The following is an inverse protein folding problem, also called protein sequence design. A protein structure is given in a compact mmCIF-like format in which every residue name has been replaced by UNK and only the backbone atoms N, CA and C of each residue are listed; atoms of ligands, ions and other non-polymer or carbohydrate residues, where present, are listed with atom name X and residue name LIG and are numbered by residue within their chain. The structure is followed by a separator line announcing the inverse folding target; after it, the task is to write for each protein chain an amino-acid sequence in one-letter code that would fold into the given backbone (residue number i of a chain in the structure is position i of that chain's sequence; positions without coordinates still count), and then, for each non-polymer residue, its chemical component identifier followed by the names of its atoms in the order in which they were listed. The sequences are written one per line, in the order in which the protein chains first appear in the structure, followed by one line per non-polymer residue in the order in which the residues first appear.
data_IF_278229378556
#
_entry.id   IF_278229378556
#
_cell.length_a   1.000
_cell.length_b   1.000
_cell.length_c   1.000
_cell.angle_alpha   90.00
_cell.angle_beta   90.00
_cell.angle_gamma   90.00
#
_symmetry.space_group_name_H-M   'P 1'
#
loop_
_entity.id
_entity.type
_entity.pdbx_description
1 polymer ?
#
# COMPACT_ATOMS: atom_id res chain seq x y z
N UNK A 1 -16.40 -4.05 21.75
CA UNK A 1 -15.47 -4.99 20.85
C UNK A 1 -15.80 -6.45 20.33
N UNK A 2 -16.55 -6.45 19.16
CA UNK A 2 -17.52 -7.43 18.96
C UNK A 2 -16.71 -8.95 19.13
N UNK A 3 -17.03 -10.21 19.25
CA UNK A 3 -16.41 -11.25 19.18
C UNK A 3 -15.58 -11.50 17.20
N UNK A 4 -16.53 -11.33 16.90
CA UNK A 4 -15.92 -10.76 15.62
C UNK A 4 -14.67 -10.55 14.97
N UNK A 5 -14.48 -9.20 15.55
CA UNK A 5 -13.07 -8.45 15.61
C UNK A 5 -11.97 -9.15 16.36
N UNK A 6 -12.06 -9.70 17.34
CA UNK A 6 -10.68 -10.40 17.60
C UNK A 6 -10.13 -11.34 17.10
N UNK A 7 -11.21 -12.12 15.99
CA UNK A 7 -10.97 -13.48 15.57
C UNK A 7 -10.22 -13.00 14.56
N UNK A 8 -10.71 -11.86 13.89
CA UNK A 8 -9.79 -11.54 12.20
C UNK A 8 -8.53 -10.80 12.85
N UNK A 9 -8.13 -10.18 13.80
CA UNK A 9 -6.86 -10.14 14.18
C UNK A 9 -6.04 -11.00 14.40
N UNK A 10 -6.83 -12.21 15.15
CA UNK A 10 -5.97 -13.48 15.78
C UNK A 10 -5.48 -14.04 14.24
N UNK A 11 -6.67 -13.88 13.07
CA UNK A 11 -6.10 -14.75 11.97
C UNK A 11 -5.50 -13.55 11.31
N UNK A 12 -4.73 -12.38 11.74
CA UNK A 12 -3.30 -11.55 10.70
C UNK A 12 -2.30 -12.42 10.68
N UNK A 13 -1.49 -12.97 9.56
CA UNK A 13 -0.41 -13.42 9.95
C UNK A 13 0.61 -12.66 10.71
N UNK A 14 0.74 -11.57 10.93
CA UNK A 14 2.07 -11.07 11.76
C UNK A 14 1.23 -11.24 13.43
N UNK A 15 0.17 -11.48 13.45
CA UNK A 15 -0.30 -12.02 14.75
C UNK A 15 -0.13 -13.33 14.98
N UNK A 16 -0.13 -14.59 14.00
CA UNK A 16 -0.03 -15.76 14.02
C UNK A 16 1.24 -15.81 14.39
N UNK A 17 2.40 -15.40 13.29
CA UNK A 17 3.46 -15.39 13.49
C UNK A 17 4.08 -14.83 15.30
N UNK A 18 3.66 -13.91 15.66
CA UNK A 18 4.28 -13.74 17.00
C UNK A 18 3.79 -14.37 17.99
N UNK A 19 2.37 -14.92 18.46
CA UNK A 19 1.93 -16.44 18.91
C UNK A 19 2.82 -17.84 18.64
N UNK A 20 3.52 -17.76 17.38
CA UNK A 20 4.24 -19.00 16.96
C UNK A 20 5.68 -18.41 17.83
N UNK A 21 6.15 -17.27 17.52
CA UNK A 21 7.51 -17.02 18.57
C UNK A 21 7.54 -17.62 20.34
N UNK A 22 6.59 -16.71 20.51
CA UNK A 22 6.01 -16.94 21.57
C UNK A 22 5.63 -18.46 22.68
N UNK A 23 4.83 -19.36 21.86
CA UNK A 23 5.11 -20.57 21.44
C UNK A 23 6.21 -21.37 21.65
N UNK A 24 6.79 -20.82 21.04
CA UNK A 24 8.06 -21.55 20.73
C UNK A 24 9.21 -22.06 21.81
N UNK A 25 8.65 -20.71 22.45
CA UNK A 25 10.00 -20.68 23.86
C UNK A 25 9.92 -21.58 24.76
N UNK A 26 8.89 -22.60 25.59
CA UNK A 26 8.82 -23.61 26.03
C UNK A 26 9.77 -24.63 25.62
N UNK A 27 9.80 -24.39 24.06
CA UNK A 27 10.60 -25.80 23.82
C UNK A 27 11.92 -25.16 23.19
N UNK A 28 12.26 -24.39 23.07
CA UNK A 28 13.88 -23.82 23.23
C UNK A 28 14.41 -24.03 24.44
N UNK A 29 13.71 -23.40 24.93
CA UNK A 29 14.25 -23.34 26.76
C UNK A 29 14.43 -24.72 27.08
N UNK A 30 13.66 -26.27 26.74
CA UNK A 30 14.05 -27.17 26.97
C UNK A 30 14.73 -27.88 26.22
N UNK A 31 14.96 -27.75 24.67
CA UNK A 31 16.16 -28.08 24.25
C UNK A 31 17.52 -27.10 24.52
N UNK A 32 17.69 -25.99 24.95
CA UNK A 32 18.71 -25.36 25.32
C UNK A 32 19.11 -26.19 26.82
N UNK A 33 18.47 -26.39 27.97
CA UNK A 33 18.23 -27.07 29.17
C UNK A 33 19.13 -28.32 28.54
N UNK A 34 18.42 -29.11 27.58
CA UNK A 34 19.28 -30.25 27.59
C UNK A 34 20.66 -30.55 26.75
N UNK A 35 21.24 -29.43 26.12
CA UNK A 35 21.72 -29.33 25.48
C UNK A 35 23.18 -28.82 26.85
N UNK A 36 22.92 -27.65 27.67
CA UNK A 36 23.38 -27.40 29.06
C UNK A 36 23.92 -28.64 29.55
N UNK A 37 22.51 -29.82 29.92
CA UNK A 37 22.71 -30.74 30.62
C UNK A 37 24.04 -31.79 29.77
N UNK A 38 24.07 -32.06 28.71
CA UNK A 38 25.45 -32.64 28.19
C UNK A 38 26.53 -31.77 27.93
N UNK A 39 26.86 -30.63 28.38
CA UNK A 39 27.94 -29.93 28.29
C UNK A 39 28.10 -29.18 27.14
N UNK A 40 27.03 -29.55 26.34
CA UNK A 40 27.17 -28.10 24.96
C UNK A 40 27.53 -26.35 25.34
N UNK A 41 28.06 -25.67 24.67
CA UNK A 41 28.15 -24.50 25.08
C UNK A 41 26.56 -23.84 24.51
N UNK A 42 26.50 -22.83 25.35
CA UNK A 42 25.09 -21.93 25.62
C UNK A 42 25.33 -20.91 25.70
N UNK A 43 25.28 -20.23 24.60
CA UNK A 43 25.33 -18.54 24.59
C UNK A 43 23.78 -18.27 23.69
N UNK A 44 24.01 -17.01 24.23
CA UNK A 44 22.62 -16.02 23.47
C UNK A 44 22.72 -16.73 21.56
N UNK A 45 23.67 -17.02 20.94
CA UNK A 45 23.21 -17.23 19.48
C UNK A 45 23.19 -18.03 19.42
N UNK A 46 23.29 -19.44 20.23
CA UNK A 46 22.62 -20.58 20.42
C UNK A 46 21.04 -20.81 20.77
N UNK A 47 20.84 -20.09 21.41
CA UNK A 47 19.33 -19.47 22.03
C UNK A 47 18.43 -18.99 20.59
N UNK A 48 19.24 -17.99 20.29
CA UNK A 48 18.55 -17.03 19.12
C UNK A 48 18.77 -18.39 17.74
N UNK A 49 19.47 -19.01 17.41
CA UNK A 49 19.05 -19.83 16.28
C UNK A 49 18.16 -20.94 16.69
N UNK A 50 18.21 -22.07 17.82
CA UNK A 50 17.19 -22.59 18.03
C UNK A 50 15.96 -22.25 18.03
N UNK A 51 15.84 -21.12 18.61
CA UNK A 51 14.10 -20.39 18.67
C UNK A 51 13.45 -20.24 17.35
N UNK A 52 14.64 -19.22 16.86
CA UNK A 52 14.75 -19.07 15.26
C UNK A 52 14.06 -20.56 14.57
N UNK A 53 14.79 -21.41 14.39
CA UNK A 53 14.67 -22.88 13.50
C UNK A 53 12.98 -23.35 14.34
N UNK A 54 12.79 -23.41 15.22
CA UNK A 54 11.66 -23.73 16.02
C UNK A 54 10.70 -22.93 15.75
N UNK A 55 10.90 -21.72 15.79
CA UNK A 55 9.39 -20.94 15.22
C UNK A 55 9.40 -21.17 13.79
N UNK A 56 10.02 -21.14 12.78
CA UNK A 56 10.27 -22.06 11.60
C UNK A 56 9.51 -22.56 10.70
N UNK A 57 10.08 -23.76 12.03
CA UNK A 57 9.10 -24.83 11.70
C UNK A 57 7.66 -24.98 12.37
N UNK A 58 7.69 -24.78 13.09
CA UNK A 58 6.24 -24.23 13.14
C UNK A 58 5.22 -23.54 12.74
N UNK A 59 6.26 -22.58 11.59
CA UNK A 59 5.61 -21.82 10.73
C UNK A 59 4.83 -22.35 9.65
N UNK A 60 5.94 -23.25 9.31
CA UNK A 60 6.11 -24.02 8.24
C UNK A 60 4.41 -25.49 8.55
N UNK A 61 4.71 -25.92 9.96
CA UNK A 61 3.43 -26.93 10.25
C UNK A 61 1.92 -25.96 10.12
N UNK A 62 1.99 -24.88 10.69
CA UNK A 62 0.80 -24.14 10.42
C UNK A 62 -0.24 -23.59 9.09
N UNK A 63 0.98 -23.72 8.33
CA UNK A 63 0.59 -23.32 6.93
C UNK A 63 0.81 -21.88 6.48
N UNK A 64 1.46 -21.27 7.28
CA UNK A 64 1.87 -19.63 6.61
C UNK A 64 2.80 -19.66 5.81
N UNK A 65 2.93 -18.63 4.46
CA UNK A 65 3.13 -18.33 3.90
C UNK A 65 4.99 -18.61 3.75
N UNK A 66 5.71 -18.97 2.88
CA UNK A 66 7.11 -19.17 2.67
C UNK A 66 8.37 -18.44 3.10
N UNK A 67 7.53 -17.17 2.97
CA UNK A 67 8.48 -15.66 3.11
C UNK A 67 8.55 -15.96 5.09
N UNK A 68 7.40 -16.06 5.82
CA UNK A 68 7.52 -16.03 6.98
C UNK A 68 8.37 -16.95 8.07
N UNK A 69 8.13 -17.89 7.43
CA UNK A 69 9.37 -18.78 7.74
C UNK A 69 10.96 -18.10 7.55
N UNK A 70 11.11 -17.35 7.06
CA UNK A 70 12.43 -16.96 6.80
C UNK A 70 12.40 -15.54 7.96
N UNK A 71 11.18 -14.76 8.16
CA UNK A 71 11.18 -13.62 9.45
C UNK A 71 11.42 -13.96 10.41
N UNK A 72 10.45 -15.55 10.53
CA UNK A 72 11.03 -16.27 11.87
C UNK A 72 12.10 -16.50 12.12
N UNK A 73 12.65 -17.75 11.41
CA UNK A 73 14.05 -17.90 11.62
C UNK A 73 15.17 -16.61 11.60
N UNK A 74 15.31 -15.57 10.94
CA UNK A 74 15.68 -14.11 11.40
C UNK A 74 15.44 -13.29 12.71
N UNK A 75 14.02 -13.41 13.10
CA UNK A 75 14.22 -12.55 13.71
C UNK A 75 14.52 -12.76 15.09
N UNK A 76 14.99 -13.64 16.12
CA UNK A 76 15.57 -13.49 17.05
C UNK A 76 17.02 -13.48 17.06
N UNK A 77 17.47 -13.95 15.99
CA UNK A 77 19.02 -12.97 15.63
C UNK A 77 18.71 -11.42 15.43
N UNK A 78 17.25 -10.74 14.79
CA UNK A 78 17.91 -9.49 14.97
C UNK A 78 17.31 -8.78 16.06
N UNK A 79 16.72 -9.23 17.06
CA UNK A 79 16.40 -8.75 18.30
C UNK A 79 17.73 -8.87 19.19
N UNK A 80 18.44 -10.37 18.94
CA UNK A 80 20.09 -10.24 19.52
C UNK A 80 20.91 -9.16 18.90
N UNK A 81 20.89 -9.10 17.54
CA UNK A 81 21.71 -7.77 16.77
C UNK A 81 21.63 -6.48 17.98
N UNK A 82 20.34 -6.23 17.53
CA UNK A 82 19.45 -4.51 17.82
C UNK A 82 19.83 -4.71 19.82
N UNK A 83 19.97 -5.55 20.32
CA UNK A 83 20.50 -5.10 21.97
C UNK A 83 22.17 -5.49 22.08
N UNK A 84 22.93 -6.24 21.00
CA UNK A 84 24.19 -6.54 20.87
C UNK A 84 24.41 -4.80 20.28
N UNK A 85 23.75 -3.94 19.90
CA UNK A 85 24.47 -2.37 19.00
C UNK A 85 23.69 -1.77 20.02
N UNK A 86 22.77 -1.83 21.10
CA UNK A 86 22.09 -1.14 21.97
C UNK A 86 21.16 0.02 21.03
N UNK A 87 20.42 -0.59 20.21
CA UNK A 87 19.72 0.41 19.45
C UNK A 87 18.88 0.70 20.06
N UNK A 88 17.92 2.27 20.63
CA UNK A 88 17.65 2.50 21.71
C UNK A 88 16.09 2.40 20.60
N UNK A 89 15.44 2.36 21.78
CA UNK A 89 13.86 1.59 21.54
C UNK A 89 13.09 2.61 20.63
N UNK A 90 13.24 4.10 20.16
CA UNK A 90 12.53 4.78 19.94
C UNK A 90 12.58 4.74 18.25
N UNK A 91 13.63 4.07 17.83
CA UNK A 91 13.95 3.84 16.75
C UNK A 91 12.85 2.85 16.02
N UNK A 92 12.62 1.53 17.10
CA UNK A 92 11.25 0.64 16.26
C UNK A 92 9.86 1.15 16.67
N UNK A 93 9.89 2.23 17.61
CA UNK A 93 8.62 2.76 17.68
C UNK A 93 8.61 4.02 16.38
N UNK A 94 9.65 4.90 15.82
CA UNK A 94 9.27 5.40 14.72
C UNK A 94 9.44 4.56 13.83
N UNK A 95 9.98 3.34 13.32
CA UNK A 95 10.18 2.71 12.16
C UNK A 95 8.36 1.93 12.08
N UNK A 96 7.76 1.80 12.98
CA UNK A 96 6.07 1.38 13.30
C UNK A 96 5.58 2.44 12.88
N UNK A 97 5.51 3.90 13.46
CA UNK A 97 4.98 4.65 13.10
C UNK A 97 4.85 5.26 11.08
N UNK A 98 6.23 5.10 11.01
CA UNK A 98 6.41 5.10 9.35
C UNK A 98 5.70 4.52 8.67
N UNK A 99 5.69 3.16 9.14
CA UNK A 99 4.70 1.90 8.29
C UNK A 99 3.55 1.84 8.58
N UNK A 100 3.11 2.20 9.79
CA UNK A 100 1.83 2.80 9.87
C UNK A 100 1.19 3.94 9.19
N UNK A 101 1.74 4.70 9.20
CA UNK A 101 1.60 6.03 7.94
C UNK A 101 1.54 5.62 6.97
N UNK A 102 2.23 4.97 6.04
CA UNK A 102 2.54 4.17 4.99
C UNK A 102 1.76 3.49 4.23
N UNK A 103 0.96 2.53 5.22
CA UNK A 103 0.13 1.11 4.94
C UNK A 103 -0.70 1.55 5.62
N UNK A 104 -1.11 2.56 6.59
CA UNK A 104 -2.75 3.89 7.26
C UNK A 104 -3.95 2.72 6.58
N UNK A 105 -4.24 2.56 5.82
CA UNK A 105 -5.47 2.69 5.04
C UNK A 105 -5.38 0.97 4.01
N UNK A 106 -4.28 0.49 3.44
CA UNK A 106 -4.06 -0.97 3.10
C UNK A 106 -4.89 -2.00 3.70
N UNK A 107 -4.77 -2.02 4.85
CA UNK A 107 -5.22 -3.20 5.71
C UNK A 107 -6.79 -3.19 5.85
N UNK A 108 -7.29 -1.88 5.24
CA UNK A 108 -9.02 -1.69 5.49
C UNK A 108 -9.38 -1.92 3.65
N UNK A 109 -8.67 -0.88 2.63
CA UNK A 109 -9.02 -0.62 1.29
C UNK A 109 -8.22 -1.50 0.28
N UNK A 110 -7.29 -2.40 0.76
CA UNK A 110 -6.99 -3.47 0.07
C UNK A 110 -6.09 -2.81 -1.19
N UNK A 111 -6.22 -1.52 -0.82
CA UNK A 111 -5.34 -0.42 -2.42
C UNK A 111 -3.34 -0.30 -1.74
N UNK A 112 -2.62 -1.32 -2.45
CA UNK A 112 -1.56 -1.09 -2.17
C UNK A 112 -0.79 0.36 -2.80
N UNK A 113 0.20 0.62 -2.91
CA UNK A 113 0.39 1.82 -3.50
C UNK A 113 1.39 1.59 -4.39
N UNK A 114 0.70 1.74 -5.99
CA UNK A 114 1.28 1.41 -6.94
C UNK A 114 1.50 2.85 -8.01
N UNK A 115 2.67 2.53 -8.31
CA UNK A 115 3.07 4.25 -8.55
C UNK A 115 3.01 3.83 -10.53
N UNK A 116 2.39 4.88 -10.76
CA UNK A 116 2.42 5.03 -12.60
C UNK A 116 3.69 5.80 -13.09
N UNK A 117 3.67 5.70 -14.09
CA UNK A 117 5.16 6.26 -14.76
C UNK A 117 4.93 7.44 -15.61
N UNK A 118 6.00 8.43 -16.29
CA UNK A 118 5.55 9.56 -17.25
C UNK A 118 5.17 9.03 -18.43
N UNK A 119 4.99 8.00 -18.93
CA UNK A 119 4.84 7.40 -20.42
C UNK A 119 2.87 7.42 -19.91
N UNK A 120 2.14 7.18 -19.08
CA UNK A 120 0.80 6.80 -18.80
C UNK A 120 -0.06 7.87 -18.79
N UNK A 121 1.21 8.81 -17.90
CA UNK A 121 0.75 10.24 -17.58
C UNK A 121 0.88 11.20 -18.64
N UNK A 122 1.25 10.95 -19.50
CA UNK A 122 1.48 11.60 -20.98
C UNK A 122 0.31 11.30 -21.72
N UNK A 123 0.28 9.64 -21.87
CA UNK A 123 -0.94 9.03 -22.14
C UNK A 123 -2.23 9.53 -22.05
N UNK A 124 -2.32 10.12 -20.54
CA UNK A 124 -3.72 10.50 -19.98
C UNK A 124 -3.71 12.16 -20.41
N UNK A 125 -2.88 12.89 -20.49
CA UNK A 125 -2.80 14.37 -20.11
C UNK A 125 -3.18 14.35 -22.43
N UNK A 126 -3.00 13.29 -22.82
CA UNK A 126 -3.28 13.58 -25.20
C UNK A 126 -4.87 13.18 -24.72
N UNK A 127 -5.93 12.69 -23.60
CA UNK A 127 -6.77 12.58 -23.59
C UNK A 127 -7.80 13.62 -23.53
N UNK A 128 -7.03 15.23 -22.66
CA UNK A 128 -8.11 15.59 -22.63
C UNK A 128 -7.74 16.69 -23.75
N UNK A 129 -8.87 17.37 -24.11
CA UNK A 129 -9.04 18.54 -24.88
C UNK A 129 -8.21 19.34 -24.73
N UNK A 130 -7.27 20.26 -25.89
CA UNK A 130 -6.09 20.92 -25.98
C UNK A 130 -7.09 22.05 -26.39
N UNK A 131 -8.45 22.60 -26.63
CA UNK A 131 -9.27 23.54 -26.85
C UNK A 131 -9.83 24.64 -25.54
N UNK A 132 -9.88 23.46 -24.21
CA UNK A 132 -10.74 23.70 -23.26
C UNK A 132 -10.28 23.54 -22.34
N UNK A 133 -10.12 24.54 -20.57
CA UNK A 133 -10.11 24.16 -19.41
C UNK A 133 -10.41 22.83 -18.87
N UNK A 134 -9.69 21.82 -18.26
CA UNK A 134 -10.71 20.68 -17.68
C UNK A 134 -10.16 20.25 -16.11
N UNK A 135 -11.21 19.71 -15.53
CA UNK A 135 -11.26 19.46 -14.12
C UNK A 135 -10.33 18.07 -13.93
N UNK A 136 -9.08 18.06 -13.13
CA UNK A 136 -9.26 16.30 -13.49
C UNK A 136 -8.69 16.00 -11.50
N UNK A 137 -9.23 14.65 -11.27
CA UNK A 137 -8.59 14.62 -9.77
C UNK A 137 -7.71 13.05 -10.46
N UNK A 138 -6.68 12.57 -9.36
CA UNK A 138 -6.26 11.64 -9.18
C UNK A 138 -7.19 10.94 -7.82
N UNK A 139 -7.25 10.31 -7.60
CA UNK A 139 -8.01 9.27 -6.63
C UNK A 139 -7.02 7.89 -6.10
N UNK A 140 -6.08 8.37 -4.99
CA UNK A 140 -5.14 7.33 -4.60
C UNK A 140 -3.68 8.00 -5.00
N UNK A 141 -3.80 9.98 -5.28
CA UNK A 141 -2.69 10.10 -5.73
C UNK A 141 -1.42 9.98 -5.18
N UNK A 142 -1.16 8.94 -4.31
CA UNK A 142 0.10 8.89 -3.62
C UNK A 142 1.46 9.92 -3.56
N UNK A 143 2.41 9.69 -4.07
CA UNK A 143 3.47 10.89 -4.36
C UNK A 143 2.94 11.92 -5.52
N UNK A 144 2.03 11.78 -5.51
CA UNK A 144 1.71 12.97 -6.50
C UNK A 144 2.05 13.15 -8.07
N UNK A 145 2.77 11.99 -8.17
CA UNK A 145 3.82 11.96 -9.84
C UNK A 145 2.75 12.94 -10.80
N UNK A 146 1.51 11.79 -11.05
CA UNK A 146 0.65 12.24 -12.17
C UNK A 146 0.14 13.70 -12.13
N UNK A 147 0.12 13.70 -10.91
CA UNK A 147 -0.85 15.52 -10.41
C UNK A 147 -0.11 16.42 -10.29
N UNK A 148 1.28 16.55 -10.35
CA UNK A 148 2.56 17.41 -10.34
C UNK A 148 2.78 17.33 -11.70
N UNK A 149 2.90 16.36 -12.33
CA UNK A 149 3.24 16.30 -14.13
C UNK A 149 2.22 16.95 -14.67
N UNK A 150 0.71 16.87 -14.58
CA UNK A 150 -0.10 17.15 -15.51
C UNK A 150 -0.84 18.91 -14.61
N UNK A 151 -0.38 19.15 -13.87
CA UNK A 151 0.04 20.16 -13.35
C UNK A 151 0.53 21.37 -13.97
N UNK A 152 1.97 20.81 -14.59
CA UNK A 152 2.37 21.76 -15.47
C UNK A 152 2.79 21.33 -16.63
N UNK A 153 2.37 20.03 -17.07
CA UNK A 153 1.84 20.38 -18.54
C UNK A 153 0.61 21.10 -19.03
N UNK A 154 -0.35 21.27 -18.13
CA UNK A 154 -1.91 21.32 -18.33
C UNK A 154 -1.98 22.62 -17.14
N UNK A 155 -1.25 23.79 -17.66
CA UNK A 155 -1.25 24.99 -16.84
C UNK A 155 -2.93 25.54 -16.81
N UNK A 156 -3.44 25.29 -17.74
CA UNK A 156 -4.83 25.56 -18.14
C UNK A 156 -5.98 24.76 -17.02
N UNK A 157 -5.95 23.68 -16.79
CA UNK A 157 -6.40 22.47 -15.89
C UNK A 157 -6.52 22.95 -14.57
N UNK A 158 -7.52 22.21 -14.11
CA UNK A 158 -7.79 22.32 -12.14
C UNK A 158 -7.43 20.72 -11.89
N UNK A 159 -6.26 20.72 -11.78
CA UNK A 159 -6.00 19.42 -11.34
C UNK A 159 -5.40 19.18 -10.07
N UNK A 160 -5.98 17.67 -9.60
CA UNK A 160 -5.67 17.81 -8.05
C UNK A 160 -5.42 16.35 -7.77
N UNK A 161 -5.37 16.16 -6.76
CA UNK A 161 -4.51 14.67 -6.26
C UNK A 161 -5.77 14.36 -4.66
N UNK A 162 -6.34 13.40 -4.29
CA UNK A 162 -6.74 13.05 -3.27
C UNK A 162 -5.98 11.93 -2.74
N UNK A 163 -5.55 11.33 -1.35
CA UNK A 163 -4.83 10.42 -1.05
C UNK A 163 -5.28 9.95 0.66
N UNK A 164 -5.38 8.84 0.94
CA UNK A 164 -6.06 8.35 1.72
C UNK A 164 -4.88 8.28 3.13
N UNK A 165 -4.01 7.72 2.91
CA UNK A 165 -2.64 7.63 3.34
C UNK A 165 -2.18 8.43 3.84
N UNK A 166 -1.63 8.62 4.98
CA UNK A 166 -1.20 10.77 5.50
C UNK A 166 0.16 10.86 5.04
N UNK A 167 1.46 9.74 5.24
CA UNK A 167 2.43 9.94 4.62
C UNK A 167 2.20 10.45 3.07
N UNK A 168 2.23 9.49 2.35
CA UNK A 168 2.13 9.85 0.50
C UNK A 168 1.55 11.12 0.94
N UNK A 169 0.25 11.16 0.92
CA UNK A 169 -0.66 12.86 1.23
C UNK A 169 0.56 14.16 1.75
N UNK A 170 0.88 14.15 2.78
CA UNK A 170 2.12 14.89 3.32
C UNK A 170 3.36 14.80 2.51
N UNK A 171 3.49 14.20 1.43
CA UNK A 171 4.76 14.31 0.87
C UNK A 171 4.31 15.06 -0.29
N UNK A 172 3.79 14.41 -0.92
CA UNK A 172 2.86 14.85 -2.68
C UNK A 172 2.69 16.28 -2.03
N UNK A 173 1.91 16.65 -1.15
CA UNK A 173 1.71 17.83 -0.38
C UNK A 173 3.05 19.19 -0.79
N UNK A 174 3.74 18.67 0.26
CA UNK A 174 5.44 19.28 0.49
C UNK A 174 5.93 19.57 -0.78
N UNK A 175 5.83 18.14 -1.65
CA UNK A 175 6.14 18.60 -3.29
C UNK A 175 5.77 19.44 -3.87
N UNK A 176 4.48 19.53 -3.81
CA UNK A 176 3.56 20.97 -4.59
C UNK A 176 4.36 22.42 -3.89
N UNK A 177 3.70 22.35 -2.89
CA UNK A 177 4.56 23.56 -1.94
C UNK A 177 5.95 23.91 -2.28
N UNK A 178 7.31 23.00 -2.69
CA UNK A 178 8.49 23.24 -2.24
C UNK A 178 8.87 23.60 -4.09
N UNK A 179 7.83 23.48 -4.53
CA UNK A 179 8.02 22.97 -6.68
C UNK A 179 6.61 24.71 -6.56
N UNK A 180 6.22 25.38 -5.74
CA UNK A 180 5.41 26.32 -6.32
C UNK A 180 4.21 25.74 -7.12
N UNK A 181 3.67 24.21 -7.08
CA UNK A 181 3.30 23.94 -8.02
C UNK A 181 1.69 24.39 -8.01
N UNK A 182 0.72 24.83 -9.06
CA UNK A 182 -0.69 25.01 -8.50
C UNK A 182 -1.72 23.82 -8.22
N UNK A 183 -1.01 22.51 -8.45
CA UNK A 183 -1.42 21.33 -8.14
C UNK A 183 -2.10 21.05 -6.54
N UNK A 184 -3.66 20.70 -6.42
CA UNK A 184 -4.23 20.54 -5.19
C UNK A 184 -4.36 19.27 -4.44
N UNK A 185 -3.53 18.79 -3.34
CA UNK A 185 -3.59 17.74 -2.75
C UNK A 185 -4.65 18.07 -1.39
N UNK A 186 -5.41 16.74 -1.42
CA UNK A 186 -6.32 16.82 -0.45
C UNK A 186 -6.04 15.68 0.29
N UNK A 187 -6.26 15.29 1.70
CA UNK A 187 -6.24 14.22 2.51
C UNK A 187 -7.25 13.90 2.87
N UNK A 188 -8.09 12.65 2.30
CA UNK A 188 -9.25 12.21 2.19
C UNK A 188 -10.05 11.03 1.23
N UNK A 189 -10.97 10.63 2.00
CA UNK A 189 -11.54 9.25 1.18
C UNK A 189 -12.38 9.90 0.19
N UNK A 190 -11.77 9.29 -1.64
CA UNK A 190 -12.47 9.56 -2.50
C UNK A 190 -13.95 8.91 -2.65
N UNK A 191 -14.09 8.65 -1.51
CA UNK A 191 -15.68 7.55 -1.77
C UNK A 191 -17.03 9.05 -1.30
N UNK A 192 -16.40 10.12 -0.65
CA UNK A 192 -17.13 11.40 -0.21
C UNK A 192 -16.53 12.44 -1.35
N UNK A 193 -16.08 12.36 -2.02
CA UNK A 193 -16.07 13.23 -3.20
C UNK A 193 -16.81 13.58 -4.33
N UNK A 194 -17.58 14.81 -4.67
CA UNK A 194 -18.29 14.80 -5.97
C UNK A 194 -17.97 14.75 -6.89
N UNK A 195 -18.00 13.55 -7.47
CA UNK A 195 -17.41 13.31 -8.87
C UNK A 195 -18.31 13.92 -10.22
N UNK A 196 -19.36 15.08 -9.64
CA UNK A 196 -19.75 15.42 -10.74
C UNK A 196 -19.03 16.77 -11.26
N UNK A 197 -18.27 17.06 -10.39
CA UNK A 197 -17.48 18.43 -10.49
C UNK A 197 -15.71 18.35 -11.83
N UNK A 198 -15.84 17.08 -12.27
CA UNK A 198 -14.71 16.70 -12.89
C UNK A 198 -14.63 15.94 -14.54
N UNK A 199 -14.02 16.45 -15.18
CA UNK A 199 -13.79 16.18 -16.68
C UNK A 199 -13.61 15.01 -16.63
N UNK A 200 -12.33 14.79 -15.68
CA UNK A 200 -11.23 13.05 -15.70
C UNK A 200 -11.17 12.99 -13.87
N UNK A 201 -11.41 11.29 -14.03
CA UNK A 201 -11.18 10.46 -13.17
C UNK A 201 -10.04 9.76 -13.22
N UNK A 202 -8.74 10.34 -12.76
CA UNK A 202 -7.70 9.07 -13.06
C UNK A 202 -7.57 7.92 -11.72
N UNK A 203 -7.47 6.79 -11.93
CA UNK A 203 -7.46 5.87 -10.89
C UNK A 203 -6.35 4.45 -11.02
N UNK A 204 -5.33 4.72 -9.97
CA UNK A 204 -4.71 3.36 -10.32
C UNK A 204 -5.05 2.80 -8.68
N UNK A 205 -6.00 1.87 -8.33
CA UNK A 205 -6.43 1.05 -7.27
C UNK A 205 -6.04 0.06 -7.23
N UNK A 206 -7.41 -0.72 -6.92
CA UNK A 206 -6.70 -2.48 -7.10
C UNK A 206 -7.95 -3.09 -7.78
N UNK A 207 -8.35 -4.60 -8.18
CA UNK A 207 -9.60 -5.08 -8.47
C UNK A 207 -10.39 -4.80 -7.65
N UNK A 208 -9.80 -4.89 -6.30
CA UNK A 208 -11.14 -4.65 -5.26
C UNK A 208 -12.05 -3.66 -5.32
N UNK A 209 -11.24 -2.48 -5.78
CA UNK A 209 -11.82 -0.75 -5.23
C UNK A 209 -12.99 -0.89 -6.62
N UNK A 210 -12.54 -1.75 -7.85
CA UNK A 210 -12.77 -1.09 -9.24
C UNK A 210 -14.30 -1.46 -8.79
N UNK A 211 -15.41 -2.23 -8.41
CA UNK A 211 -16.79 -2.25 -8.71
C UNK A 211 -17.48 -1.19 -8.01
N UNK A 212 -17.13 -0.68 -6.53
CA UNK A 212 -17.47 0.22 -5.70
C UNK A 212 -17.14 2.09 -6.62
N UNK A 213 -15.69 2.41 -7.05
CA UNK A 213 -15.76 3.38 -7.70
C UNK A 213 -16.25 3.24 -9.10
N UNK A 214 -16.22 1.90 -9.89
CA UNK A 214 -18.13 1.94 -10.93
C UNK A 214 -19.38 2.68 -10.56
N UNK A 215 -19.82 1.47 -9.82
CA UNK A 215 -20.65 2.01 -8.98
C UNK A 215 -21.54 3.85 -8.50
N UNK A 216 -20.18 4.71 -8.73
CA UNK A 216 -19.61 5.94 -8.02
C UNK A 216 -20.00 6.58 -9.52
N UNK A 217 -18.79 6.27 -9.84
CA UNK A 217 -18.78 7.33 -11.62
C UNK A 217 -19.97 7.52 -12.32
N UNK A 218 -21.00 5.78 -12.65
CA UNK A 218 -21.64 6.22 -13.43
C UNK A 218 -23.19 6.75 -12.37
N UNK A 219 -23.25 7.16 -11.08
CA UNK A 219 -24.04 7.87 -10.33
C UNK A 219 -23.70 9.04 -10.56
N UNK A 220 -22.16 9.77 -10.00
CA UNK A 220 -22.37 11.10 -10.20
C UNK A 220 -22.16 11.98 -11.45
N UNK A 221 -20.90 10.97 -12.34
CA UNK A 221 -19.71 11.76 -13.47
C UNK A 221 -20.80 12.25 -14.67
N UNK A 222 -21.12 13.12 -14.74
CA UNK A 222 -21.58 13.85 -15.65
C UNK A 222 -21.36 13.87 -17.10
N UNK A 223 -22.40 13.73 -18.61
CA UNK A 223 -21.95 13.54 -19.70
C UNK A 223 -20.71 14.22 -20.44
N UNK A 224 -19.58 13.70 -20.92
CA UNK A 224 -18.94 14.49 -22.03
C UNK A 224 -17.39 14.38 -20.86
N UNK A 225 -17.51 13.73 -19.40
CA UNK A 225 -16.57 13.38 -18.74
C UNK A 225 -15.84 12.08 -18.72
N UNK A 226 -14.86 11.24 -18.05
CA UNK A 226 -14.56 10.48 -18.44
C UNK A 226 -13.42 9.63 -16.87
N UNK A 227 -14.13 8.26 -16.83
CA UNK A 227 -13.22 7.81 -15.87
C UNK A 227 -11.67 6.84 -16.80
N UNK A 228 -10.76 7.07 -16.02
CA UNK A 228 -9.43 6.30 -16.59
C UNK A 228 -9.01 5.14 -15.85
N UNK A 229 -9.03 4.52 -15.74
CA UNK A 229 -8.24 3.30 -14.67
C UNK A 229 -6.79 2.68 -15.37
N UNK A 230 -5.97 2.31 -14.90
CA UNK A 230 -4.71 1.57 -15.01
C UNK A 230 -4.55 0.72 -14.61
N UNK A 231 -3.84 -0.49 -15.81
CA UNK A 231 -3.92 -1.75 -15.53
C UNK A 231 -5.74 -2.25 -15.06
N UNK A 232 -6.49 -1.72 -14.48
CA UNK A 232 -7.66 -2.22 -13.54
C UNK A 232 -8.93 -2.48 -14.67
N UNK A 233 -9.26 -3.36 -14.53
CA UNK A 233 -10.61 -3.29 -15.72
C UNK A 233 -11.83 -3.21 -14.55
N UNK A 234 -13.10 -2.22 -14.99
CA UNK A 234 -14.84 -2.86 -14.39
C UNK A 234 -15.21 -3.99 -15.47
N UNK A 235 -15.68 -4.96 -14.64
CA UNK A 235 -16.43 -6.70 -14.99
C UNK A 235 -17.17 -5.99 -15.34
N UNK A 236 -18.11 -5.10 -14.79
CA UNK A 236 -19.51 -5.11 -15.48
C UNK A 236 -19.63 -4.30 -16.43
N UNK A 237 -18.80 -3.65 -17.36
CA UNK A 237 -19.23 -2.71 -18.61
C UNK A 237 -17.50 -2.88 -19.14
N UNK A 238 -17.31 -3.43 -20.43
CA UNK A 238 -16.57 -3.08 -21.35
C UNK A 238 -16.26 -1.80 -20.92
N UNK A 239 -14.21 -1.35 -22.00
CA UNK A 239 -14.10 -0.08 -21.60
C UNK A 239 -13.98 0.01 -23.07
N UNK A 240 -15.05 1.82 -23.59
CA UNK A 240 -14.90 2.28 -24.23
C UNK A 240 -13.91 2.43 -25.35
N UNK A 241 -12.10 2.40 -24.98
CA UNK A 241 -10.91 2.77 -25.78
C UNK A 241 -10.12 2.25 -24.57
N UNK A 242 -9.14 1.80 -25.20
CA UNK A 242 -8.44 0.59 -24.05
C UNK A 242 -6.88 1.41 -25.11
N UNK A 243 -6.11 1.85 -24.10
CA UNK A 243 -4.61 2.44 -24.81
C UNK A 243 -3.40 1.90 -23.68
N UNK A 244 -1.94 1.70 -24.46
CA UNK A 244 -0.85 0.78 -24.35
C UNK A 244 0.21 1.97 -23.88
N UNK A 245 0.11 2.31 -22.75
CA UNK A 245 1.04 3.77 -22.81
C UNK A 245 2.52 3.14 -22.65
N UNK A 246 2.93 1.97 -22.40
CA UNK A 246 4.11 1.41 -22.14
C UNK A 246 4.24 -0.16 -22.64
N UNK A 247 6.03 -0.03 -23.08
CA UNK A 247 6.16 -1.45 -23.86
C UNK A 247 5.53 -2.57 -23.29
N UNK A 248 5.64 -2.01 -21.84
CA UNK A 248 4.75 -3.92 -21.09
C UNK A 248 3.67 -4.40 -21.34
N UNK A 249 2.70 -3.47 -21.97
CA UNK A 249 1.69 -3.72 -22.37
C UNK A 249 0.69 -3.76 -21.38
N UNK A 250 0.18 -2.90 -20.14
CA UNK A 250 -0.36 -2.67 -19.55
C UNK A 250 -1.60 -1.79 -19.86
N UNK A 251 -2.45 -2.19 -19.81
CA UNK A 251 -3.71 -1.40 -20.21
C UNK A 251 -4.17 -0.22 -19.77
N UNK A 252 -4.28 0.78 -20.26
CA UNK A 252 -5.22 2.20 -19.72
C UNK A 252 -6.78 2.05 -20.47
N UNK A 253 -7.55 1.67 -19.00
CA UNK A 253 -8.99 1.51 -19.94
C UNK A 253 -9.40 2.40 -19.44
N UNK A 254 -10.44 3.25 -20.22
CA UNK A 254 -11.31 4.54 -20.75
C UNK A 254 -12.74 4.12 -20.87
N UNK A 255 -13.64 4.93 -20.21
CA UNK A 255 -14.84 4.82 -20.01
C UNK A 255 -15.39 6.24 -20.03
N UNK A 256 -16.38 6.93 -21.03
CA UNK A 256 -16.68 7.89 -21.20
C UNK A 256 -18.30 7.70 -20.74
N UNK A 257 -18.72 8.86 -19.90
CA UNK A 257 -19.98 9.41 -19.58
C UNK A 257 -20.97 10.26 -20.03
#
# INVERSE_FOLDING_TARGET
MTLPYLQRIARAPAVRAMLIQCGAVPLTLAIIYVMASFRFPVDYLSVAVVQGVLAAGLTWKLGLARWWRAIQLLFPLAVLTALALQLPSWLFGLGFLLLLGWYWSTFRTQVPYYPSGPAVWDAVRQLLPADKPARVIDIGSGLGGFVLYLSRARPDAEVSGIELAPLPFLYSWLRARLSGSRARFVRGDYEKLDFSRYDLVFAYLSPAAMPALWRKTRAEMCPGSMLVSYEFIVEERPADRILHATEGDVPLYIWYF
#
